data_IF_662770871763
#
_entry.id   IF_662770871763
#
_cell.length_a   1.000
_cell.length_b   1.000
_cell.length_c   1.000
_cell.angle_alpha   90.00
_cell.angle_beta   90.00
_cell.angle_gamma   90.00
#
_symmetry.space_group_name_H-M   'P 1'
#
loop_
_entity.id
_entity.type
_entity.pdbx_description
1 polymer ?
#
# COMPACT_ATOMS: atom_id res chain seq x y z
N UNK A 1 -22.72 28.13 39.67
CA UNK A 1 -23.44 28.20 38.67
C UNK A 1 -21.87 28.43 37.05
N UNK A 2 -21.70 27.62 36.94
CA UNK A 2 -22.05 26.71 35.78
C UNK A 2 -22.43 27.40 34.49
N UNK A 3 -21.30 27.66 34.24
CA UNK A 3 -21.03 27.01 32.16
C UNK A 3 -20.00 27.34 31.57
N UNK A 4 -19.12 26.83 31.34
CA UNK A 4 -18.95 25.87 30.44
C UNK A 4 -18.89 26.28 28.47
N UNK A 5 -18.12 26.53 28.38
CA UNK A 5 -17.13 26.32 26.98
C UNK A 5 -17.54 26.12 25.48
N UNK A 6 -16.77 26.64 24.97
CA UNK A 6 -16.69 25.83 23.37
C UNK A 6 -17.72 26.74 22.52
N UNK A 7 -17.25 27.99 21.59
CA UNK A 7 -17.41 27.58 19.83
C UNK A 7 -16.48 28.75 19.10
N UNK A 8 -15.37 27.96 19.30
CA UNK A 8 -13.63 28.26 18.11
C UNK A 8 -13.35 27.32 17.01
N UNK A 9 -14.29 26.70 17.04
CA UNK A 9 -13.72 25.01 16.12
C UNK A 9 -14.45 25.06 15.02
N UNK A 10 -14.97 25.78 13.67
CA UNK A 10 -15.38 25.66 12.47
C UNK A 10 -14.66 25.92 11.72
N UNK A 11 -13.27 26.67 11.64
CA UNK A 11 -11.86 26.82 10.90
C UNK A 11 -11.61 25.72 10.41
N UNK A 12 -10.86 25.25 11.32
CA UNK A 12 -9.81 24.00 10.95
C UNK A 12 -10.77 22.43 10.56
N UNK A 13 -12.18 22.26 10.60
CA UNK A 13 -12.90 21.72 10.17
C UNK A 13 -13.11 21.92 7.93
N UNK A 14 -13.58 23.35 7.92
CA UNK A 14 -13.86 23.52 7.08
C UNK A 14 -12.42 23.36 6.05
N UNK A 15 -11.13 23.46 6.60
CA UNK A 15 -10.03 23.08 5.61
C UNK A 15 -9.93 22.19 5.95
N UNK A 16 -10.05 21.01 6.82
CA UNK A 16 -9.77 19.55 6.52
C UNK A 16 -11.03 18.91 5.88
N UNK A 17 -12.39 19.53 5.53
CA UNK A 17 -13.12 19.11 4.27
C UNK A 17 -13.15 19.37 3.11
N UNK A 18 -11.98 20.71 2.74
CA UNK A 18 -11.50 21.01 1.50
C UNK A 18 -10.33 19.94 1.33
N UNK A 19 -9.92 19.45 2.50
CA UNK A 19 -8.50 18.98 1.84
C UNK A 19 -8.65 17.36 1.06
N UNK A 20 -10.18 16.82 0.36
CA UNK A 20 -10.31 15.86 0.10
C UNK A 20 -9.68 16.25 -1.38
N UNK A 21 -8.85 15.02 -2.01
CA UNK A 21 -8.53 15.53 -3.52
C UNK A 21 -9.16 15.91 -4.61
N UNK A 22 -9.62 16.97 -4.32
CA UNK A 22 -10.44 17.94 -5.74
C UNK A 22 -9.67 17.57 -6.77
N UNK A 23 -10.33 16.49 -7.82
CA UNK A 23 -10.19 16.26 -8.66
C UNK A 23 -9.23 17.35 -9.57
N UNK A 24 -7.99 17.39 -9.98
CA UNK A 24 -7.45 18.23 -10.71
C UNK A 24 -8.49 18.53 -12.54
N UNK A 25 -9.33 18.04 -12.53
CA UNK A 25 -10.23 18.19 -13.79
C UNK A 25 -11.32 18.88 -13.13
N UNK A 26 -11.43 18.85 -12.03
CA UNK A 26 -12.31 19.67 -11.42
C UNK A 26 -12.30 20.74 -10.73
N UNK A 27 -11.07 21.06 -10.83
CA UNK A 27 -10.08 22.40 -10.35
C UNK A 27 -9.45 23.47 -11.74
N UNK A 28 -9.52 22.34 -12.60
CA UNK A 28 -9.39 22.91 -13.73
C UNK A 28 -10.69 23.65 -14.70
N UNK A 29 -11.77 22.95 -14.63
CA UNK A 29 -12.99 23.49 -15.03
C UNK A 29 -13.19 24.59 -14.34
N UNK A 30 -12.96 25.10 -12.76
CA UNK A 30 -13.22 26.26 -12.17
C UNK A 30 -12.17 27.33 -12.85
N UNK A 31 -11.33 27.22 -13.04
CA UNK A 31 -9.73 27.80 -13.64
C UNK A 31 -10.12 29.09 -14.78
N UNK A 32 -9.71 30.23 -14.46
CA UNK A 32 -9.93 31.13 -15.66
C UNK A 32 -9.67 30.51 -16.67
N UNK A 33 -8.49 30.49 -17.28
CA UNK A 33 -8.00 29.13 -17.96
C UNK A 33 -8.66 28.47 -18.76
N UNK A 34 -9.52 28.08 -18.89
CA UNK A 34 -10.53 27.12 -19.02
C UNK A 34 -11.69 27.36 -20.12
N UNK A 35 -11.76 28.95 -19.56
CA UNK A 35 -13.07 29.88 -20.15
C UNK A 35 -12.38 30.64 -21.40
N UNK A 36 -10.90 30.86 -21.19
CA UNK A 36 -10.31 31.90 -22.45
C UNK A 36 -9.58 30.23 -23.32
N UNK A 37 -9.34 28.82 -22.96
CA UNK A 37 -9.10 28.17 -23.75
C UNK A 37 -9.70 27.79 -24.88
N UNK A 38 -9.53 27.68 -25.93
CA UNK A 38 -9.48 27.00 -27.62
C UNK A 38 -10.39 25.34 -27.49
N UNK A 39 -10.89 25.25 -28.05
CA UNK A 39 -11.99 24.05 -28.09
C UNK A 39 -10.44 22.84 -27.71
N UNK A 40 -9.55 22.80 -28.77
CA UNK A 40 -8.18 22.24 -29.35
C UNK A 40 -7.26 22.07 -27.82
N UNK A 41 -7.07 22.90 -27.15
CA UNK A 41 -6.22 23.77 -25.92
C UNK A 41 -7.76 22.94 -24.55
N UNK A 42 -8.88 22.40 -24.68
CA UNK A 42 -9.12 22.03 -23.74
C UNK A 42 -8.88 20.74 -23.78
N UNK A 43 -9.29 20.23 -24.79
CA UNK A 43 -8.53 18.71 -24.87
C UNK A 43 -7.39 18.41 -24.28
N UNK A 44 -6.19 19.01 -24.71
CA UNK A 44 -5.14 18.80 -23.96
C UNK A 44 -4.92 19.12 -22.38
N UNK A 45 -5.60 20.39 -21.98
CA UNK A 45 -5.79 20.17 -20.21
C UNK A 45 -6.09 19.36 -19.75
N UNK A 46 -7.69 19.05 -20.43
CA UNK A 46 -8.26 17.75 -19.61
C UNK A 46 -7.45 16.54 -19.13
N UNK A 47 -6.51 16.12 -20.47
CA UNK A 47 -5.18 15.16 -20.38
C UNK A 47 -4.48 15.32 -19.72
N UNK A 48 -4.15 16.44 -19.56
CA UNK A 48 -2.96 17.00 -18.34
C UNK A 48 -3.45 16.92 -17.19
N UNK A 49 -4.88 17.31 -16.48
CA UNK A 49 -5.25 17.09 -15.63
C UNK A 49 -5.71 15.67 -14.91
N UNK A 50 -6.04 14.60 -15.36
CA UNK A 50 -6.57 13.52 -15.36
C UNK A 50 -5.26 12.93 -15.67
N UNK A 51 -4.11 12.82 -16.27
CA UNK A 51 -2.27 12.45 -15.99
C UNK A 51 -2.20 12.83 -14.48
N UNK A 52 -2.76 14.27 -14.60
CA UNK A 52 -2.20 14.33 -12.74
C UNK A 52 -2.49 14.34 -11.75
N UNK A 53 -4.04 13.62 -11.96
CA UNK A 53 -5.10 13.02 -11.15
C UNK A 53 -4.12 11.15 -10.84
N UNK A 54 -4.58 10.94 -12.05
CA UNK A 54 -3.10 9.23 -11.45
C UNK A 54 -1.95 8.93 -10.77
N UNK A 55 -1.08 10.49 -11.29
CA UNK A 55 -0.29 10.49 -10.32
C UNK A 55 -0.28 10.99 -9.28
N UNK A 56 -1.23 11.40 -8.80
CA UNK A 56 -1.09 11.92 -7.12
C UNK A 56 -1.97 10.59 -6.44
N UNK A 57 -2.49 9.52 -7.32
CA UNK A 57 -3.36 8.59 -6.65
C UNK A 57 -2.04 7.65 -5.98
N UNK A 58 -1.31 7.08 -7.57
CA UNK A 58 -0.34 6.55 -7.24
C UNK A 58 1.16 6.64 -5.83
N UNK A 59 1.48 8.29 -6.61
CA UNK A 59 1.82 8.81 -4.58
C UNK A 59 1.09 8.33 -3.99
N UNK A 60 0.18 8.60 -3.69
CA UNK A 60 -0.84 8.52 -2.02
C UNK A 60 -0.83 7.01 -1.90
N UNK A 61 -0.62 6.04 -2.88
CA UNK A 61 -0.76 4.67 -2.10
C UNK A 61 0.18 4.24 -1.71
N UNK A 62 1.69 5.17 -3.04
CA UNK A 62 3.03 4.90 -2.52
C UNK A 62 3.32 5.11 -0.74
N UNK A 63 3.01 6.76 -0.77
CA UNK A 63 3.28 6.87 1.01
C UNK A 63 2.56 5.80 1.63
N UNK A 64 1.15 5.93 1.60
CA UNK A 64 0.69 4.69 2.45
C UNK A 64 0.83 3.23 2.39
N UNK A 65 1.61 2.55 1.43
CA UNK A 65 2.81 1.53 1.76
C UNK A 65 3.94 1.37 2.27
N UNK A 66 4.95 2.68 2.24
CA UNK A 66 5.44 3.12 2.79
C UNK A 66 5.41 3.36 4.23
N UNK A 67 4.72 3.73 4.32
CA UNK A 67 3.74 4.19 5.89
C UNK A 67 3.57 2.57 6.62
N UNK A 68 2.78 1.99 6.13
CA UNK A 68 2.58 0.51 6.52
C UNK A 68 4.01 -0.39 6.53
N UNK A 69 5.14 -0.15 5.80
CA UNK A 69 6.24 -0.87 5.95
C UNK A 69 6.98 -0.32 6.72
N UNK A 70 7.10 0.67 7.55
CA UNK A 70 7.87 1.51 8.40
C UNK A 70 6.97 0.88 9.33
N UNK A 71 6.08 1.15 9.48
CA UNK A 71 5.05 0.36 10.41
C UNK A 71 5.25 -0.96 10.95
N UNK A 72 5.53 -1.73 9.87
CA UNK A 72 5.59 -3.10 10.23
C UNK A 72 7.19 -3.55 10.41
N UNK A 73 7.98 -2.15 10.42
CA UNK A 73 9.69 -2.63 10.23
C UNK A 73 10.08 -2.34 12.19
N UNK A 74 8.99 -2.01 12.57
CA UNK A 74 9.09 -2.00 14.55
C UNK A 74 8.85 -3.62 14.63
N UNK A 75 10.12 -4.38 14.40
CA UNK A 75 10.13 -5.74 15.12
C UNK A 75 10.69 -5.12 16.56
N UNK A 76 9.71 -5.91 17.38
CA UNK A 76 10.18 -6.11 18.96
C UNK A 76 11.29 -7.20 18.98
N UNK A 77 12.03 -6.35 19.80
CA UNK A 77 13.63 -7.28 19.67
C UNK A 77 13.32 -8.42 21.19
N UNK A 78 12.51 -8.50 21.80
CA UNK A 78 11.84 -9.27 23.25
C UNK A 78 11.08 -10.67 22.24
N UNK A 79 10.75 -10.14 21.03
CA UNK A 79 9.39 -11.38 20.36
C UNK A 79 10.49 -12.78 20.16
N UNK A 80 9.69 -14.10 20.53
CA UNK A 80 10.38 -15.54 20.50
C UNK A 80 10.94 -15.64 18.81
N UNK A 81 11.87 -16.01 19.17
CA UNK A 81 12.94 -16.48 17.52
C UNK A 81 11.94 -16.57 16.22
N UNK A 82 11.07 -17.56 16.51
CA UNK A 82 10.11 -17.91 15.46
C UNK A 82 9.50 -16.57 14.60
N UNK A 83 9.27 -15.57 15.58
CA UNK A 83 8.29 -14.54 15.01
C UNK A 83 9.24 -13.57 14.44
N UNK A 84 10.52 -13.54 14.83
CA UNK A 84 11.50 -12.55 14.11
C UNK A 84 12.13 -13.23 13.23
N UNK A 85 12.41 -14.88 12.71
CA UNK A 85 12.41 -15.20 11.41
C UNK A 85 11.46 -14.85 10.46
N UNK A 86 10.00 -14.90 10.94
CA UNK A 86 8.71 -14.55 10.24
C UNK A 86 8.78 -12.75 9.35
N UNK A 87 9.24 -12.08 10.72
CA UNK A 87 9.41 -10.55 10.44
C UNK A 87 10.57 -10.44 9.28
N UNK A 88 11.70 -11.11 9.51
CA UNK A 88 13.22 -11.37 8.56
C UNK A 88 12.55 -11.59 7.38
N UNK A 89 11.82 -13.00 7.22
CA UNK A 89 11.63 -13.67 6.15
C UNK A 89 10.51 -12.37 5.25
N UNK A 90 10.07 -11.60 5.71
CA UNK A 90 8.64 -11.23 5.28
C UNK A 90 9.71 -9.03 5.02
N UNK A 91 10.52 -8.83 5.65
CA UNK A 91 11.84 -7.24 5.33
C UNK A 91 12.92 -8.24 4.57
N UNK A 92 13.06 -9.16 3.98
CA UNK A 92 14.26 -9.20 3.16
C UNK A 92 13.71 -10.97 2.33
N UNK A 93 12.77 -10.56 1.64
CA UNK A 93 12.28 -12.13 0.28
C UNK A 93 13.61 -12.35 -0.47
N UNK A 94 14.57 -11.71 -0.82
CA UNK A 94 14.99 -11.83 -1.79
C UNK A 94 16.51 -13.06 -0.80
N UNK A 95 16.67 -12.54 0.35
CA UNK A 95 17.87 -13.05 1.25
C UNK A 95 16.94 -14.41 1.36
N UNK A 96 15.82 -14.34 1.74
CA UNK A 96 14.49 -16.09 1.81
C UNK A 96 14.84 -16.93 0.84
N UNK A 97 14.78 -16.22 -0.06
CA UNK A 97 14.72 -16.64 -1.57
C UNK A 97 15.52 -17.36 -1.84
N UNK A 98 17.17 -16.72 -1.38
CA UNK A 98 18.28 -17.10 -1.84
C UNK A 98 18.60 -18.36 -0.54
N UNK A 99 18.59 -18.16 0.76
CA UNK A 99 18.22 -19.49 1.70
C UNK A 99 17.85 -20.54 1.60
N UNK A 100 16.24 -20.26 1.43
CA UNK A 100 15.43 -21.74 0.76
C UNK A 100 16.10 -22.31 -0.44
N UNK A 101 16.46 -21.52 -1.51
CA UNK A 101 17.12 -21.98 -2.83
C UNK A 101 18.31 -22.60 -2.11
N UNK A 102 19.12 -22.22 -1.51
CA UNK A 102 20.55 -22.93 -1.06
C UNK A 102 19.97 -24.32 -0.16
N UNK A 103 18.85 -23.88 1.04
CA UNK A 103 18.85 -25.47 1.58
C UNK A 103 18.07 -26.46 0.26
N UNK A 104 17.21 -26.08 0.06
CA UNK A 104 16.81 -26.83 -1.76
C UNK A 104 18.29 -27.22 -1.91
N UNK A 105 19.28 -26.92 -2.82
CA UNK A 105 20.21 -27.41 -3.22
C UNK A 105 20.96 -28.35 -2.35
N UNK A 106 21.11 -27.99 -1.16
CA UNK A 106 22.15 -28.94 -0.35
C UNK A 106 21.32 -30.30 -0.10
N UNK A 107 19.39 -30.41 -0.08
CA UNK A 107 19.00 -31.34 0.50
C UNK A 107 18.77 -32.25 -0.97
N UNK A 108 19.04 -31.92 -2.03
CA UNK A 108 18.88 -32.40 -3.31
C UNK A 108 17.70 -32.67 -3.80
N UNK A 109 16.81 -32.88 -5.13
CA UNK A 109 15.76 -32.97 -6.08
C UNK A 109 15.02 -34.12 -4.95
N UNK A 110 15.74 -34.99 -5.25
CA UNK A 110 15.33 -36.37 -4.93
C UNK A 110 14.37 -36.35 -3.15
N UNK A 111 14.85 -35.86 -2.29
CA UNK A 111 14.37 -35.60 -1.00
C UNK A 111 13.18 -34.28 -0.95
N UNK A 112 13.57 -33.48 -1.81
CA UNK A 112 12.79 -32.54 -1.70
C UNK A 112 11.24 -32.71 -2.52
N UNK A 113 11.27 -33.68 -3.51
CA UNK A 113 10.04 -34.14 -3.78
C UNK A 113 9.44 -35.30 -3.07
N UNK A 114 10.08 -36.06 -2.31
CA UNK A 114 9.65 -36.98 -1.59
C UNK A 114 9.02 -36.30 0.36
N UNK A 115 9.33 -34.98 0.28
CA UNK A 115 8.92 -34.51 1.27
C UNK A 115 7.45 -33.19 0.93
N UNK A 116 7.81 -32.74 -0.62
CA UNK A 116 6.62 -32.37 -1.20
C UNK A 116 5.61 -32.94 -1.08
N UNK A 117 5.69 -34.25 -1.74
CA UNK A 117 4.75 -35.71 -1.96
C UNK A 117 4.55 -36.13 -0.83
N UNK A 118 5.24 -36.47 0.52
CA UNK A 118 4.39 -36.48 2.12
C UNK A 118 3.80 -35.02 2.52
N UNK A 119 4.27 -33.87 2.54
CA UNK A 119 2.71 -32.60 3.01
C UNK A 119 2.41 -32.13 1.89
N UNK A 120 2.00 -32.65 0.60
CA UNK A 120 0.75 -32.01 -0.39
C UNK A 120 -0.33 -32.73 0.34
N UNK A 121 -1.28 -33.97 0.81
CA UNK A 121 -1.94 -33.95 1.46
C UNK A 121 -2.60 -32.97 2.96
N UNK A 122 -1.62 -32.76 3.56
CA UNK A 122 -1.64 -32.18 4.53
C UNK A 122 -2.02 -30.03 4.21
N UNK A 123 -1.33 -29.98 3.49
CA UNK A 123 -0.91 -28.71 2.83
C UNK A 123 -2.48 -27.99 1.76
N UNK A 124 -2.86 -29.33 1.51
CA UNK A 124 -4.37 -29.07 0.43
C UNK A 124 -5.45 -28.62 1.01
N UNK A 125 -5.64 -28.62 1.69
CA UNK A 125 -6.63 -28.03 2.72
C UNK A 125 -6.66 -27.09 3.13
N UNK A 126 -5.56 -26.65 3.54
CA UNK A 126 -5.16 -24.73 3.98
C UNK A 126 -5.04 -23.88 2.91
N UNK A 127 -4.50 -24.21 1.83
CA UNK A 127 -4.42 -23.58 0.27
C UNK A 127 -5.74 -23.93 -0.11
N UNK A 128 -7.18 -24.45 -0.04
CA UNK A 128 -7.93 -24.75 -0.14
C UNK A 128 -9.16 -23.44 0.20
N UNK A 129 -9.03 -23.15 1.63
CA UNK A 129 -9.26 -22.23 2.72
C UNK A 129 -8.57 -20.91 2.31
N UNK A 130 -7.45 -20.91 2.08
CA UNK A 130 -6.78 -19.46 1.50
C UNK A 130 -7.36 -18.56 0.30
N UNK A 131 -8.19 -19.43 -0.48
CA UNK A 131 -8.63 -18.89 -2.09
C UNK A 131 -10.12 -18.94 -2.40
N UNK A 132 -10.26 -18.86 -0.46
CA UNK A 132 -12.08 -18.60 -0.80
C UNK A 132 -11.81 -17.18 -0.24
#
# INVERSE_FOLDING_TARGET
MTDATHRAAPAKAAVAEAAAPVSALARLRQSPQWRWATPEQRVVLQRIAAQRDQWLLNRLTREREAALLASAQEVDANAPLPQRLAAFARLHPTTMAAAVAGVALAFGPKRLLRVLRSSLPTLLPLLAKLKR
#
